data_IF_690658508459
#
_entry.id   IF_690658508459
#
_cell.length_a   1.000
_cell.length_b   1.000
_cell.length_c   1.000
_cell.angle_alpha   90.00
_cell.angle_beta   90.00
_cell.angle_gamma   90.00
#
_symmetry.space_group_name_H-M   'P 1'
#
loop_
_entity.id
_entity.type
_entity.pdbx_description
1 polymer ?
#
# COMPACT_ATOMS: atom_id res chain seq x y z
N UNK A 1 18.32 -6.40 10.76
CA UNK A 1 18.59 -7.34 9.74
C UNK A 1 17.60 -7.29 8.44
N UNK A 2 18.81 -7.33 7.31
CA UNK A 2 18.09 -7.39 5.73
C UNK A 2 17.02 -8.10 5.11
N UNK A 3 15.77 -7.97 4.75
CA UNK A 3 15.19 -8.67 4.05
C UNK A 3 15.14 -8.52 2.49
N UNK A 4 15.74 -8.47 2.28
CA UNK A 4 16.07 -8.52 0.58
C UNK A 4 15.79 -10.17 0.13
N UNK A 5 15.49 -10.61 -1.21
CA UNK A 5 15.41 -12.06 -1.67
C UNK A 5 17.02 -12.14 -1.55
N UNK A 6 17.13 -14.01 -1.58
CA UNK A 6 18.34 -13.99 -1.00
C UNK A 6 19.57 -13.65 -0.33
N UNK A 7 19.35 -12.88 0.47
CA UNK A 7 20.14 -11.76 1.32
C UNK A 7 20.73 -10.89 0.38
N UNK A 8 20.68 -11.21 -0.19
CA UNK A 8 20.90 -9.63 -1.55
C UNK A 8 21.03 -7.96 -1.30
N UNK A 9 21.85 -7.78 0.39
CA UNK A 9 21.48 -6.67 0.77
C UNK A 9 23.22 -6.02 0.67
N UNK A 10 23.29 -4.52 0.02
CA UNK A 10 24.65 -4.18 0.30
C UNK A 10 25.18 -3.71 1.68
N UNK A 11 25.99 -3.56 2.15
CA UNK A 11 26.56 -3.28 3.90
C UNK A 11 25.74 -2.11 4.24
N UNK A 12 24.90 -1.13 3.79
CA UNK A 12 24.24 -0.17 4.32
C UNK A 12 22.82 -0.36 4.71
N UNK A 13 22.63 -2.07 4.13
CA UNK A 13 21.10 -2.53 4.35
C UNK A 13 20.18 -2.50 3.23
N UNK A 14 20.44 -1.66 2.30
CA UNK A 14 19.67 -1.49 0.93
C UNK A 14 19.55 -2.98 0.07
N UNK A 15 18.72 -3.36 -0.44
CA UNK A 15 18.69 -4.16 -1.91
C UNK A 15 19.43 -3.74 -2.31
N UNK A 16 20.06 -4.73 -3.50
CA UNK A 16 21.01 -4.58 -4.61
C UNK A 16 19.83 -3.75 -5.81
N UNK A 17 20.37 -3.80 -6.92
CA UNK A 17 19.17 -2.95 -7.98
C UNK A 17 18.73 -4.67 -8.51
N UNK A 18 17.48 -4.46 -8.62
CA UNK A 18 16.34 -5.62 -9.28
C UNK A 18 16.39 -6.30 -8.42
N UNK A 19 16.94 -6.30 -7.17
CA UNK A 19 16.38 -7.83 -6.06
C UNK A 19 14.86 -6.72 -5.84
N UNK A 20 14.31 -8.15 -4.92
CA UNK A 20 12.99 -7.95 -4.86
C UNK A 20 12.90 -7.57 -3.17
N UNK A 21 12.17 -7.58 -2.16
CA UNK A 21 12.07 -8.16 -1.00
C UNK A 21 11.70 -9.40 -0.58
N UNK A 22 11.79 -9.93 -0.10
CA UNK A 22 10.83 -11.53 1.08
C UNK A 22 9.75 -11.62 0.74
N UNK A 23 8.74 -12.25 0.60
CA UNK A 23 7.89 -12.39 0.61
C UNK A 23 6.89 -11.65 2.01
N UNK A 24 6.27 -10.77 2.25
CA UNK A 24 5.54 -9.97 2.84
C UNK A 24 6.36 -8.70 3.36
N UNK A 25 7.48 -8.29 2.70
CA UNK A 25 8.05 -7.23 3.09
C UNK A 25 8.47 -6.56 1.71
N UNK A 26 8.20 -5.04 2.17
CA UNK A 26 8.79 -3.86 1.40
C UNK A 26 9.54 -2.62 1.93
N UNK A 27 10.05 -1.60 1.07
CA UNK A 27 10.38 -0.54 1.36
C UNK A 27 12.10 -0.84 0.75
N UNK A 28 12.86 0.21 0.69
CA UNK A 28 13.82 0.24 0.04
C UNK A 28 15.13 -0.79 0.95
N UNK A 29 14.75 -0.80 2.26
CA UNK A 29 15.48 -2.06 2.62
C UNK A 29 14.88 -3.46 3.55
N UNK A 30 13.77 -3.57 3.16
CA UNK A 30 12.70 -4.52 2.97
C UNK A 30 12.09 -4.44 4.85
N UNK A 31 12.15 -3.19 5.32
CA UNK A 31 12.36 -2.76 6.56
C UNK A 31 10.53 -3.22 7.22
N UNK A 32 9.65 -3.15 6.15
CA UNK A 32 8.29 -2.94 6.47
C UNK A 32 7.21 -3.97 6.32
N UNK A 33 7.09 -4.28 7.16
CA UNK A 33 5.96 -5.97 6.73
C UNK A 33 4.56 -5.06 6.01
N UNK A 34 3.91 -6.00 4.65
CA UNK A 34 3.57 -5.71 4.02
C UNK A 34 1.92 -6.49 3.97
N UNK A 35 0.63 -5.83 4.47
CA UNK A 35 -0.28 -6.31 5.03
C UNK A 35 -1.31 -6.55 4.16
N UNK A 36 -0.62 -6.36 2.42
CA UNK A 36 -1.65 -6.71 1.51
C UNK A 36 -1.68 -7.91 0.80
N UNK A 37 -0.12 -8.45 1.27
CA UNK A 37 -0.06 -10.19 0.66
C UNK A 37 -0.78 -10.88 1.01
N UNK A 38 -0.93 -10.79 2.89
CA UNK A 38 -2.35 -11.64 3.19
C UNK A 38 -3.66 -10.87 3.49
N UNK A 39 -4.05 -10.11 2.57
CA UNK A 39 -5.46 -9.65 3.20
C UNK A 39 -6.71 -9.88 1.63
N UNK A 40 -7.42 -10.10 2.15
CA UNK A 40 -8.82 -10.06 0.95
C UNK A 40 -8.58 -8.49 0.18
N UNK A 41 -8.14 -8.56 -1.36
CA UNK A 41 -8.52 -7.28 -1.97
C UNK A 41 -9.72 -7.52 -2.76
N UNK A 42 -10.04 -6.25 -3.33
CA UNK A 42 -10.97 -6.35 -4.27
C UNK A 42 -10.64 -6.53 -5.87
N UNK A 43 -9.64 -6.63 -6.01
CA UNK A 43 -8.83 -6.98 -7.30
C UNK A 43 -7.21 -7.39 -6.44
N UNK A 44 -6.94 -8.43 -7.12
CA UNK A 44 -5.70 -9.19 -7.22
C UNK A 44 -4.48 -8.05 -7.18
N UNK A 45 -4.40 -8.12 -8.26
CA UNK A 45 -3.78 -6.76 -9.19
C UNK A 45 -2.81 -5.91 -8.04
N UNK A 46 -3.47 -5.72 -6.96
CA UNK A 46 -2.75 -4.96 -5.99
C UNK A 46 -1.61 -5.67 -4.77
N UNK A 47 -2.08 -6.89 -5.10
CA UNK A 47 -0.67 -7.47 -4.97
C UNK A 47 0.07 -7.84 -5.16
N UNK A 48 0.14 -7.75 -6.49
CA UNK A 48 1.66 -7.72 -7.20
C UNK A 48 3.01 -6.64 -6.90
N UNK A 49 3.89 -7.99 -6.81
CA UNK A 49 5.59 -7.38 -6.66
C UNK A 49 6.20 -7.45 -7.14
N UNK A 50 7.81 -6.39 -7.72
CA UNK A 50 8.59 -6.59 -8.82
C UNK A 50 9.65 -5.99 -8.73
N UNK A 51 10.47 -6.37 -9.17
CA UNK A 51 11.73 -6.00 -9.12
C UNK A 51 12.18 -4.79 -9.53
N UNK A 52 11.14 -4.57 -10.78
CA UNK A 52 11.32 -3.28 -11.42
C UNK A 52 9.18 -2.38 -10.81
N UNK A 53 9.53 -1.33 -10.71
CA UNK A 53 8.59 -0.65 -10.35
C UNK A 53 7.40 -0.34 -11.19
N UNK A 54 6.81 -0.58 -10.96
CA UNK A 54 5.36 -0.31 -12.34
C UNK A 54 5.82 -1.13 -13.48
N UNK A 55 6.18 -2.59 -13.81
CA UNK A 55 6.27 -3.02 -14.85
C UNK A 55 5.51 -3.38 -15.21
N UNK A 56 3.98 -3.76 -14.65
CA UNK A 56 3.21 -3.91 -15.15
C UNK A 56 1.83 -2.78 -14.24
N UNK A 57 0.99 -2.24 -14.82
CA UNK A 57 -0.34 -1.34 -14.08
C UNK A 57 -1.43 -2.31 -14.57
N UNK A 58 -2.57 -1.82 -13.43
CA UNK A 58 -4.26 -1.93 -14.23
C UNK A 58 -4.63 -0.91 -13.37
N UNK A 59 -6.03 -0.97 -14.38
CA UNK A 59 -7.04 0.14 -14.32
C UNK A 59 -7.52 -0.05 -12.58
N UNK A 60 -7.99 0.99 -11.62
CA UNK A 60 -7.75 0.50 -10.53
C UNK A 60 -9.84 1.19 -10.17
N UNK A 61 -10.51 0.00 -10.18
CA UNK A 61 -11.83 0.28 -9.97
C UNK A 61 -12.07 0.51 -8.40
N UNK A 62 -12.80 1.86 -8.53
CA UNK A 62 -13.18 2.48 -7.39
C UNK A 62 -14.35 1.57 -6.66
N UNK A 63 -14.53 1.51 -5.29
CA UNK A 63 -13.45 1.26 -4.37
C UNK A 63 -12.92 0.70 -4.44
N UNK A 64 -11.47 0.55 -4.28
CA UNK A 64 -10.50 -0.45 -4.16
C UNK A 64 -10.36 -0.75 -2.35
N UNK A 65 -11.20 -2.00 -2.10
CA UNK A 65 -11.02 -2.83 -0.87
C UNK A 65 -10.10 -3.68 -0.59
N UNK A 66 -9.49 -3.75 0.71
CA UNK A 66 -8.85 -4.58 1.34
C UNK A 66 -9.23 -5.06 2.80
N UNK A 67 -9.38 -6.27 2.90
CA UNK A 67 -9.73 -6.95 4.47
C UNK A 67 -8.50 -7.40 4.83
N UNK A 68 -8.27 -7.38 6.00
CA UNK A 68 -6.92 -7.77 6.87
C UNK A 68 -7.86 -9.19 7.48
N UNK A 69 -7.11 -10.12 7.44
CA UNK A 69 -7.56 -11.37 8.45
C UNK A 69 -7.03 -11.05 9.91
N UNK A 70 -6.18 -10.51 10.13
CA UNK A 70 -5.68 -10.07 11.61
C UNK A 70 -5.98 -8.55 11.61
N UNK A 71 -5.96 -7.98 12.63
CA UNK A 71 -6.61 -6.76 12.90
C UNK A 71 -4.85 -6.10 13.43
N UNK A 72 -4.30 -5.10 13.05
CA UNK A 72 -3.28 -4.43 13.45
C UNK A 72 -3.37 -2.87 13.29
N UNK A 73 -1.99 -2.34 13.93
CA UNK A 73 -1.95 -0.88 13.81
C UNK A 73 -1.02 -0.41 12.81
N UNK A 74 -2.50 -0.08 11.90
CA UNK A 74 -1.90 1.02 10.97
C UNK A 74 -0.60 2.22 10.92
N UNK A 75 0.22 2.11 9.99
CA UNK A 75 1.34 3.29 10.42
C UNK A 75 0.87 3.98 9.08
N UNK A 76 1.28 3.72 8.09
CA UNK A 76 0.79 4.30 6.34
C UNK A 76 0.82 3.45 5.44
N UNK A 77 0.64 3.63 4.08
CA UNK A 77 0.46 3.10 3.05
C UNK A 77 1.44 3.77 1.88
N UNK A 78 1.77 2.90 1.12
CA UNK A 78 2.15 3.42 -0.37
C UNK A 78 1.61 2.70 -1.45
N UNK A 79 1.39 3.83 -2.31
CA UNK A 79 0.54 3.15 -3.34
C UNK A 79 1.69 4.10 -5.04
N UNK A 80 1.73 2.82 -5.73
CA UNK A 80 2.44 2.84 -6.84
C UNK A 80 1.84 3.07 -8.19
N UNK A 81 2.02 4.70 -8.74
CA UNK A 81 1.34 4.46 -10.42
C UNK A 81 1.90 4.90 -11.30
N UNK A 82 1.23 4.79 -12.54
CA UNK A 82 1.91 4.68 -13.54
C UNK A 82 2.51 6.54 -13.47
N UNK A 83 1.55 7.48 -13.44
CA UNK A 83 1.90 8.99 -13.05
C UNK A 83 1.39 9.39 -12.07
N UNK A 84 1.87 10.90 -11.78
CA UNK A 84 1.15 11.76 -11.00
C UNK A 84 -0.50 11.59 -10.67
N UNK A 85 -0.81 12.03 -11.71
CA UNK A 85 -2.45 11.76 -12.04
C UNK A 85 -3.28 10.41 -11.83
N UNK A 86 -2.57 9.08 -11.74
CA UNK A 86 -3.29 8.14 -11.51
C UNK A 86 -3.33 7.79 -9.80
N UNK A 87 -2.77 9.21 -9.51
CA UNK A 87 -2.37 9.03 -7.58
C UNK A 87 -3.30 10.06 -6.85
N UNK A 88 -4.08 10.97 -8.09
CA UNK A 88 -4.57 12.41 -7.02
C UNK A 88 -5.89 11.67 -6.89
N UNK A 89 -6.43 13.02 -5.73
CA UNK A 89 -7.83 12.77 -5.75
C UNK A 89 -8.23 11.52 -4.69
N UNK A 90 -7.04 10.46 -4.01
CA UNK A 90 -7.16 9.69 -3.56
C UNK A 90 -8.07 9.88 -1.93
N UNK A 91 -8.71 9.12 -1.91
CA UNK A 91 -10.12 9.37 -0.15
C UNK A 91 -9.56 7.86 0.16
N UNK A 92 -9.15 7.62 1.78
CA UNK A 92 -8.61 6.34 2.17
C UNK A 92 -9.98 6.31 3.21
N UNK A 93 -10.45 5.45 3.73
CA UNK A 93 -11.62 5.32 4.42
C UNK A 93 -11.50 3.95 5.54
N UNK A 94 -11.72 3.61 6.63
CA UNK A 94 -11.14 2.65 7.48
C UNK A 94 -12.64 1.97 7.99
N UNK A 95 -12.83 0.79 7.96
CA UNK A 95 -13.96 0.24 7.81
C UNK A 95 -14.10 -1.25 8.70
N UNK A 96 -15.11 -1.37 9.72
CA UNK A 96 -15.13 -2.84 10.28
C UNK A 96 -15.38 -4.08 9.41
N UNK A 97 -15.28 -4.84 10.15
CA UNK A 97 -15.61 -5.83 9.89
C UNK A 97 -15.95 -6.62 10.83
N UNK A 98 -17.13 -7.29 10.56
CA UNK A 98 -18.15 -7.94 11.63
C UNK A 98 -18.46 -7.33 12.73
N UNK A 99 -18.39 -7.81 14.09
CA UNK A 99 -18.16 -7.24 15.15
C UNK A 99 -16.86 -7.07 15.90
N UNK A 100 -15.51 -7.08 15.04
CA UNK A 100 -14.18 -7.07 15.51
C UNK A 100 -14.14 -5.40 15.99
N UNK A 101 -13.71 -4.90 17.02
CA UNK A 101 -13.59 -3.36 17.23
C UNK A 101 -12.36 -2.63 16.86
N UNK A 102 -12.55 -2.21 15.71
CA UNK A 102 -11.17 -1.61 14.58
C UNK A 102 -12.41 -0.22 14.27
N UNK A 103 -10.93 0.09 14.49
CA UNK A 103 -11.80 2.18 13.57
C UNK A 103 -12.12 2.12 12.71
N UNK A 104 -13.05 2.80 12.61
CA UNK A 104 -14.01 3.18 11.43
C UNK A 104 -13.93 4.57 11.49
N UNK A 105 -14.03 4.72 9.85
CA UNK A 105 -13.96 6.42 9.84
C UNK A 105 -12.74 7.01 8.63
N UNK A 106 -12.72 8.15 8.26
CA UNK A 106 -11.53 8.60 7.45
C UNK A 106 -10.25 8.82 8.00
N UNK A 107 -9.07 8.84 6.91
CA UNK A 107 -7.66 9.04 7.46
C UNK A 107 -7.85 10.54 7.83
N UNK A 108 -7.89 10.56 9.39
CA UNK A 108 -7.64 12.07 10.11
C UNK A 108 -5.82 12.15 10.22
N UNK A 109 -5.84 13.45 9.82
CA UNK A 109 -4.47 14.18 9.58
C UNK A 109 -3.63 13.59 8.61
N UNK A 110 -4.18 13.43 7.81
CA UNK A 110 -3.55 12.81 6.64
C UNK A 110 -2.34 13.63 6.06
N UNK A 111 -1.65 13.02 5.61
CA UNK A 111 -0.28 13.57 5.15
C UNK A 111 0.36 12.79 3.82
N UNK A 112 0.47 13.77 2.48
CA UNK A 112 0.92 13.07 1.44
C UNK A 112 2.15 13.06 0.88
N UNK A 113 2.80 11.99 0.89
CA UNK A 113 3.81 12.44 0.60
C UNK A 113 4.13 11.97 -1.42
N UNK A 114 4.81 12.57 -2.21
CA UNK A 114 5.09 12.18 -3.65
C UNK A 114 6.53 12.01 -3.65
N UNK A 115 6.67 10.66 -3.65
CA UNK A 115 8.48 10.05 -3.58
C UNK A 115 8.17 10.13 -5.56
N UNK A 116 9.08 11.03 -6.09
CA UNK A 116 8.91 11.54 -7.43
C UNK A 116 7.49 11.56 -8.35
N UNK A 117 7.34 11.15 -9.36
CA UNK A 117 5.41 11.43 -10.01
C UNK A 117 4.77 10.60 -10.05
N UNK A 118 5.46 9.20 -9.12
CA UNK A 118 5.01 7.76 -9.42
C UNK A 118 4.78 6.65 -8.21
N UNK A 119 4.80 7.81 -7.11
CA UNK A 119 4.70 7.08 -5.66
C UNK A 119 4.10 8.09 -4.83
N UNK A 120 3.20 7.51 -4.24
CA UNK A 120 2.36 8.55 -3.00
C UNK A 120 2.51 7.68 -1.89
N UNK A 121 2.82 7.86 -1.15
CA UNK A 121 3.24 7.80 0.36
C UNK A 121 2.31 8.63 1.59
N UNK A 122 0.89 7.89 1.85
CA UNK A 122 0.14 8.66 2.53
C UNK A 122 0.30 8.03 4.14
N UNK A 123 0.43 8.92 5.20
CA UNK A 123 0.51 8.65 6.89
C UNK A 123 -0.81 9.15 7.02
N UNK A 124 -1.34 8.60 7.98
CA UNK A 124 -2.79 9.29 9.12
C UNK A 124 -2.42 8.72 10.38
N UNK A 125 -3.48 9.58 11.37
CA UNK A 125 -2.95 9.64 12.71
C UNK A 125 -4.46 7.57 12.63
N UNK A 126 -4.39 7.15 13.18
CA UNK A 126 -5.40 5.97 13.75
C UNK A 126 -5.27 5.63 15.13
N UNK A 127 -6.14 5.78 16.22
CA UNK A 127 -5.98 5.91 17.38
C UNK A 127 -6.07 4.53 18.23
N UNK A 128 -6.73 3.15 16.93
CA UNK A 128 -6.85 1.73 17.09
C UNK A 128 -6.62 1.13 15.84
N UNK A 129 -6.67 0.13 16.02
CA UNK A 129 -6.50 -1.36 15.29
C UNK A 129 -7.64 -1.31 13.98
N UNK A 130 -7.05 -1.44 12.68
CA UNK A 130 -7.81 -1.40 11.36
C UNK A 130 -7.89 -2.85 11.04
N UNK A 131 -9.15 -3.17 10.44
CA UNK A 131 -9.34 -4.06 9.75
C UNK A 131 -9.69 -4.47 8.59
N UNK A 132 -10.55 -2.97 7.92
CA UNK A 132 -10.57 -3.01 6.85
C UNK A 132 -10.00 -1.29 6.31
N UNK A 133 -9.81 -0.95 4.94
CA UNK A 133 -8.70 -0.08 4.52
C UNK A 133 -9.62 0.14 2.93
N UNK A 134 -10.57 1.19 2.49
CA UNK A 134 -11.11 1.47 1.09
C UNK A 134 -9.94 2.48 0.72
N UNK A 135 -9.78 2.57 -0.65
CA UNK A 135 -8.98 3.59 -1.17
C UNK A 135 -10.56 3.75 -2.63
N UNK A 136 -10.87 5.08 -2.57
CA UNK A 136 -11.51 5.39 -3.20
C UNK A 136 -10.49 7.08 -4.08
N UNK A 137 -11.14 6.99 -5.35
CA UNK A 137 -10.98 8.09 -6.19
C UNK A 137 -12.01 9.47 -6.17
N UNK A 138 -11.74 10.46 -6.12
CA UNK A 138 -13.23 11.38 -5.95
C UNK A 138 -13.51 11.16 -7.59
N UNK A 139 -14.95 11.62 -7.71
CA UNK A 139 -15.61 11.33 -8.73
C UNK A 139 -15.34 12.06 -10.33
N UNK A 140 -14.32 11.80 -10.36
CA UNK A 140 -13.94 12.11 -12.07
C UNK A 140 -13.70 10.91 -13.14
N UNK A 141 -14.11 11.14 -14.43
CA UNK A 141 -14.52 9.71 -14.98
C UNK A 141 -12.51 9.10 -15.90
N UNK A 142 -12.24 9.80 -15.26
CA UNK A 142 -10.37 9.30 -15.32
C UNK A 142 -10.13 8.45 -14.71
N UNK A 143 -9.28 7.33 -15.51
CA UNK A 143 -9.13 6.33 -15.56
C UNK A 143 -8.01 6.09 -14.44
N UNK A 144 -7.79 5.09 -13.16
CA UNK A 144 -6.49 5.73 -12.59
C UNK A 144 -5.55 3.87 -12.57
N UNK A 145 -4.66 4.59 -13.37
CA UNK A 145 -3.47 3.55 -13.51
C UNK A 145 -2.40 2.90 -12.34
N UNK A 146 -2.99 1.95 -11.13
CA UNK A 146 -1.90 1.92 -10.11
C UNK A 146 -1.02 0.68 -10.79
N UNK A 147 -0.08 0.60 -9.89
CA UNK A 147 0.75 -0.47 -10.35
C UNK A 147 1.14 -1.62 -9.20
N UNK A 148 1.04 -1.03 -7.87
CA UNK A 148 0.93 -1.72 -6.32
C UNK A 148 0.68 -0.61 -5.29
N UNK A 149 -0.28 -1.86 -4.46
CA UNK A 149 -0.27 -1.05 -2.97
C UNK A 149 0.43 -1.70 -1.55
N UNK A 150 0.81 -1.19 -1.25
CA UNK A 150 1.40 -1.59 -0.06
C UNK A 150 1.10 -0.80 1.53
N UNK A 151 0.79 -1.47 2.69
CA UNK A 151 0.34 -1.06 3.61
C UNK A 151 1.24 -2.00 4.95
N UNK A 152 2.03 -0.68 5.23
CA UNK A 152 2.88 -1.17 6.48
C UNK A 152 1.97 -1.03 7.79
N UNK A 153 2.76 -2.42 8.50
CA UNK A 153 1.95 -3.20 9.43
C UNK A 153 2.98 -3.09 10.67
#
# INVERSE_FOLDING_TARGET
MCRCENLQCLPNGFCKENITCQPNYFGTQCQYKDAVVSSWVSQEEMKRRGPTKCQSSFIAVSPLSLTFDTHFRFTWLQIEGVSKESLEDLEIEFGRVNKKPCYTGPCFNRRDIFVQNTTLIVLCTVTSYVCRLKISFAKDDRKRHLCSVYVSK
#
